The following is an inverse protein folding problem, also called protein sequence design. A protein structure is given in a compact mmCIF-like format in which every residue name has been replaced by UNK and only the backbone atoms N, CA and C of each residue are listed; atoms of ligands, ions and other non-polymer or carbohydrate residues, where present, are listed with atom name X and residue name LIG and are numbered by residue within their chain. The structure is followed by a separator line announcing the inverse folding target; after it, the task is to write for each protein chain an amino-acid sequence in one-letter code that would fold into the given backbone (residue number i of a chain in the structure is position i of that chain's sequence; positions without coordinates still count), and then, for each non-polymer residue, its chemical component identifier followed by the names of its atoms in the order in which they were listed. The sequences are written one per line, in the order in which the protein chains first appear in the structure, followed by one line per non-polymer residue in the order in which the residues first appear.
data_IF_360740857425
#
_entry.id   IF_360740857425
#
_cell.length_a   1.000
_cell.length_b   1.000
_cell.length_c   1.000
_cell.angle_alpha   90.00
_cell.angle_beta   90.00
_cell.angle_gamma   90.00
#
_symmetry.space_group_name_H-M   'P 1'
#
loop_
_entity.id
_entity.type
_entity.pdbx_description
1 polymer ?
#
# COMPACT_ATOMS: atom_id res chain seq x y z
N UNK A 1 5.86 21.84 14.13
CA UNK A 1 5.00 20.71 14.99
C UNK A 1 3.48 20.46 13.65
N UNK A 2 3.35 19.46 13.18
CA UNK A 2 2.25 18.96 12.44
C UNK A 2 1.31 19.06 13.50
N UNK A 3 -0.01 19.18 12.64
CA UNK A 3 -1.25 19.34 13.35
C UNK A 3 -1.95 17.95 14.23
N UNK A 4 -1.97 18.23 15.46
CA UNK A 4 -2.01 17.09 15.84
C UNK A 4 -4.29 16.92 16.15
N UNK A 5 -4.53 15.90 15.22
CA UNK A 5 -5.72 15.76 15.67
C UNK A 5 -6.45 15.91 16.57
N UNK A 6 -7.59 16.37 16.69
CA UNK A 6 -8.42 16.38 18.01
C UNK A 6 -9.58 15.61 17.92
N UNK A 7 -10.86 15.56 18.60
CA UNK A 7 -11.56 14.49 18.84
C UNK A 7 -12.80 14.87 17.65
N UNK A 8 -12.22 15.92 16.83
CA UNK A 8 -13.52 16.54 15.88
C UNK A 8 -12.42 16.51 14.67
N UNK A 9 -11.93 15.94 14.74
CA UNK A 9 -10.88 15.51 13.44
C UNK A 9 -11.73 14.57 12.38
N UNK A 10 -11.31 15.13 11.75
CA UNK A 10 -12.60 13.97 10.19
C UNK A 10 -11.61 13.35 9.25
N UNK A 11 -11.29 12.25 8.98
CA UNK A 11 -10.21 11.40 8.10
C UNK A 11 -10.72 12.25 6.90
N UNK A 12 -9.17 12.21 6.35
CA UNK A 12 -9.42 12.40 4.66
C UNK A 12 -9.56 11.31 3.96
N UNK A 13 -10.83 11.08 3.31
CA UNK A 13 -11.07 9.99 2.71
C UNK A 13 -11.30 10.09 1.22
N UNK A 14 -10.27 10.90 0.47
CA UNK A 14 -10.11 10.71 -1.00
C UNK A 14 -10.64 11.59 -1.34
N UNK A 15 -10.44 11.75 -2.66
CA UNK A 15 -9.82 10.85 -3.65
C UNK A 15 -8.49 10.98 -3.18
N UNK A 16 -7.19 9.83 -2.95
CA UNK A 16 -6.07 10.02 -2.87
C UNK A 16 -5.24 10.52 -4.12
N UNK A 17 -5.14 11.44 -4.55
CA UNK A 17 -4.64 12.23 -5.50
C UNK A 17 -2.93 11.92 -5.71
N UNK A 18 -2.29 12.10 -6.18
CA UNK A 18 -0.82 11.90 -6.53
C UNK A 18 -0.50 13.47 -6.04
N UNK A 19 -1.00 14.31 -6.29
CA UNK A 19 -0.51 15.80 -5.96
C UNK A 19 -0.92 16.12 -4.37
N UNK A 20 -1.84 15.68 -3.83
CA UNK A 20 -2.06 15.08 -2.42
C UNK A 20 -1.16 14.34 -1.67
N UNK A 21 -1.34 13.13 -2.16
CA UNK A 21 -0.11 12.00 -1.55
C UNK A 21 1.38 12.35 -1.80
N UNK A 22 1.86 13.07 -2.81
CA UNK A 22 3.06 13.41 -2.94
C UNK A 22 3.56 14.60 -1.42
N UNK A 23 2.62 15.30 -1.08
CA UNK A 23 3.10 16.56 -0.74
C UNK A 23 3.73 15.78 0.86
N UNK A 24 2.06 15.29 1.28
CA UNK A 24 1.76 14.53 2.43
C UNK A 24 3.42 13.64 3.08
N UNK A 25 3.82 12.95 1.79
CA UNK A 25 4.98 12.10 1.75
C UNK A 25 6.27 13.09 2.12
N UNK A 26 6.45 13.84 1.41
CA UNK A 26 7.60 14.59 1.50
C UNK A 26 7.67 15.12 2.77
N UNK A 27 6.35 15.90 3.29
CA UNK A 27 6.43 16.39 4.61
C UNK A 27 6.90 15.56 6.13
N UNK A 28 6.15 14.28 5.47
CA UNK A 28 6.52 13.06 7.08
C UNK A 28 7.84 12.90 6.22
N UNK A 29 8.77 12.72 5.43
CA UNK A 29 10.37 12.81 5.64
C UNK A 29 10.66 13.73 6.44
N UNK A 30 9.96 15.20 5.94
CA UNK A 30 11.33 15.88 6.69
C UNK A 30 11.27 16.14 8.09
N UNK A 31 9.91 15.40 8.28
CA UNK A 31 9.50 15.95 10.19
C UNK A 31 10.40 14.48 10.73
N UNK A 32 11.11 14.01 9.76
CA UNK A 32 11.99 13.24 10.29
C UNK A 32 11.76 11.44 10.41
N UNK A 33 10.41 11.13 9.72
CA UNK A 33 10.00 9.70 10.03
C UNK A 33 11.06 9.20 9.39
N UNK A 34 11.26 7.70 9.96
CA UNK A 34 12.09 6.69 9.34
C UNK A 34 11.27 5.61 8.47
N UNK A 35 9.91 6.20 8.55
CA UNK A 35 9.18 5.62 6.97
C UNK A 35 8.09 6.26 7.04
N UNK A 36 7.33 5.83 5.72
CA UNK A 36 6.23 6.30 5.40
C UNK A 36 4.68 5.45 4.88
N UNK A 37 3.86 5.45 5.67
CA UNK A 37 2.53 4.54 5.27
C UNK A 37 2.17 5.68 4.55
N UNK A 38 1.30 5.30 3.67
CA UNK A 38 0.66 5.99 2.69
C UNK A 38 -0.34 5.39 1.55
N UNK A 39 -1.43 5.85 1.16
CA UNK A 39 -2.56 5.39 0.23
C UNK A 39 -1.83 4.90 -1.09
N UNK A 40 -2.28 4.05 -2.15
CA UNK A 40 -1.86 3.60 -3.42
C UNK A 40 -2.77 4.88 -4.20
N UNK A 41 -2.39 5.42 -5.02
CA UNK A 41 -2.98 6.26 -6.08
C UNK A 41 -3.77 5.41 -7.43
N UNK A 42 -3.84 4.34 -7.19
CA UNK A 42 -4.70 3.61 -8.18
C UNK A 42 -3.67 3.71 -9.25
N UNK A 43 -2.33 4.05 -9.90
CA UNK A 43 -2.10 3.82 -10.68
C UNK A 43 0.00 3.65 -10.60
N UNK A 44 0.32 2.88 -11.18
CA UNK A 44 1.95 2.33 -10.60
C UNK A 44 2.71 3.68 -10.80
N UNK A 45 3.16 4.14 -12.37
CA UNK A 45 3.69 5.19 -12.84
C UNK A 45 3.47 7.04 -11.80
N UNK A 46 2.42 7.18 -11.58
CA UNK A 46 2.05 8.22 -10.63
C UNK A 46 2.80 7.98 -8.71
N UNK A 47 2.57 6.77 -8.47
CA UNK A 47 3.17 6.19 -7.66
C UNK A 47 4.46 5.69 -7.22
N UNK A 48 5.25 5.43 -8.40
CA UNK A 48 6.48 5.57 -8.90
C UNK A 48 7.37 7.00 -8.39
N UNK A 49 6.51 8.02 -8.69
CA UNK A 49 6.82 9.52 -8.77
C UNK A 49 7.13 9.99 -7.45
N UNK A 50 5.86 8.99 -6.52
CA UNK A 50 5.30 8.98 -4.94
C UNK A 50 6.76 8.72 -4.23
N UNK A 51 7.14 7.34 -4.58
CA UNK A 51 8.53 6.55 -4.69
C UNK A 51 9.54 7.43 -4.22
N UNK A 52 10.36 7.83 -5.71
CA UNK A 52 10.87 8.77 -5.71
C UNK A 52 11.26 10.06 -4.81
N UNK A 53 10.35 10.71 -4.73
CA UNK A 53 10.10 11.88 -3.79
C UNK A 53 10.39 11.42 -2.30
N UNK A 54 10.48 10.40 -1.41
CA UNK A 54 10.27 10.13 -0.29
C UNK A 54 11.83 9.55 -0.01
N UNK A 55 12.30 10.28 1.13
CA UNK A 55 13.80 10.28 1.45
C UNK A 55 14.28 8.22 2.59
N UNK A 56 12.58 7.91 2.75
CA UNK A 56 12.52 7.29 3.37
C UNK A 56 11.89 5.98 2.84
N UNK A 57 12.00 4.85 3.25
CA UNK A 57 10.92 3.61 3.08
C UNK A 57 9.03 3.96 3.24
N UNK A 58 8.33 3.48 1.44
CA UNK A 58 7.61 3.93 1.72
C UNK A 58 6.57 2.52 1.55
N UNK A 59 5.31 1.94 2.45
CA UNK A 59 4.45 1.48 2.46
C UNK A 59 2.97 2.13 2.14
N UNK A 60 2.57 0.98 1.35
CA UNK A 60 0.82 1.11 1.47
C UNK A 60 -0.34 0.65 2.21
N UNK A 61 -1.27 1.54 2.24
CA UNK A 61 -2.48 1.16 3.51
C UNK A 61 -3.10 0.30 2.20
N UNK A 62 -4.35 -0.96 2.93
CA UNK A 62 -4.62 -1.59 1.81
C UNK A 62 -6.09 -1.10 0.87
N UNK A 63 -6.38 0.06 1.69
CA UNK A 63 -7.59 0.86 0.62
C UNK A 63 -8.18 0.05 1.06
N UNK A 64 -9.76 1.17 0.19
CA UNK A 64 -10.97 0.12 -0.24
C UNK A 64 -11.27 -1.36 -0.09
N UNK A 65 -12.10 -1.64 0.48
CA UNK A 65 -12.35 -2.93 0.42
C UNK A 65 -12.96 -3.57 -1.03
N UNK A 66 -12.18 -4.43 -1.65
CA UNK A 66 -12.23 -5.23 -3.37
C UNK A 66 -12.95 -6.13 -3.10
N UNK A 67 -13.88 -6.81 -4.74
CA UNK A 67 -14.57 -7.81 -4.41
C UNK A 67 -14.11 -8.66 -4.90
N UNK A 68 -12.21 -8.48 -5.38
CA UNK A 68 -11.77 -10.06 -6.18
C UNK A 68 -10.48 -10.11 -5.26
N UNK A 69 -10.29 -11.02 -4.77
CA UNK A 69 -8.74 -11.22 -4.28
C UNK A 69 -7.78 -11.03 -4.83
N UNK A 70 -7.80 -11.30 -6.24
CA UNK A 70 -6.81 -11.11 -7.67
C UNK A 70 -6.14 -9.41 -7.82
N UNK A 71 -7.88 -8.48 -7.09
CA UNK A 71 -7.31 -7.26 -7.60
C UNK A 71 -6.33 -7.18 -6.10
N UNK A 72 -6.71 -7.68 -5.15
CA UNK A 72 -5.70 -7.54 -3.79
C UNK A 72 -3.95 -8.18 -4.56
N UNK A 73 -3.94 -9.15 -5.04
CA UNK A 73 -2.51 -9.22 -5.39
C UNK A 73 -2.09 -8.22 -6.75
N UNK A 74 -3.07 -7.98 -7.82
CA UNK A 74 -2.17 -7.39 -8.82
C UNK A 74 -2.11 -5.90 -8.10
N UNK A 75 -2.78 -5.34 -6.90
CA UNK A 75 -2.54 -3.76 -6.59
C UNK A 75 -1.10 -3.88 -5.81
N UNK A 76 -0.98 -5.11 -5.15
CA UNK A 76 0.26 -5.24 -4.42
C UNK A 76 1.56 -5.39 -5.19
N UNK A 77 1.56 -6.03 -6.19
CA UNK A 77 2.38 -6.26 -7.27
C UNK A 77 2.70 -5.13 -8.13
N UNK A 78 1.57 -4.26 -8.50
CA UNK A 78 2.00 -2.81 -9.01
C UNK A 78 2.60 -2.22 -7.90
N UNK A 79 2.34 -2.06 -6.32
CA UNK A 79 2.75 -1.37 -5.96
C UNK A 79 4.33 -1.54 -5.58
N UNK A 80 4.99 -3.18 -5.31
CA UNK A 80 6.23 -3.23 -5.52
C UNK A 80 6.92 -2.85 -6.59
N UNK A 81 6.36 -3.16 -7.47
CA UNK A 81 7.00 -2.55 -8.85
C UNK A 81 7.52 -1.42 -9.09
N UNK A 82 6.70 -0.31 -8.58
CA UNK A 82 6.56 1.16 -8.39
C UNK A 82 7.89 1.52 -7.62
N UNK A 83 8.23 0.17 -6.41
CA UNK A 83 9.35 0.44 -5.57
C UNK A 83 9.19 0.93 -4.55
N UNK A 84 7.84 0.79 -4.01
CA UNK A 84 7.39 0.55 -2.56
C UNK A 84 8.63 -0.11 -1.63
N UNK A 85 8.54 -0.46 -0.19
CA UNK A 85 9.08 -1.46 0.77
C UNK A 85 7.93 -2.28 1.09
N UNK A 86 7.04 -2.49 0.86
CA UNK A 86 5.86 -3.12 1.13
C UNK A 86 4.58 -2.75 1.58
N UNK A 87 3.77 -3.14 2.04
CA UNK A 87 2.23 -3.13 2.67
C UNK A 87 1.77 -3.40 4.33
N UNK A 88 1.34 -2.08 4.84
CA UNK A 88 0.48 -2.10 6.21
C UNK A 88 -0.53 -2.28 5.59
N UNK A 89 -1.15 -3.73 5.74
CA UNK A 89 -2.66 -3.90 5.18
C UNK A 89 -3.31 -5.08 6.17
N UNK A 90 -4.45 -4.30 6.57
CA UNK A 90 -5.38 -5.25 7.76
C UNK A 90 -6.52 -5.93 7.23
N UNK A 91 -7.59 -4.85 6.86
CA UNK A 91 -8.90 -5.30 6.45
C UNK A 91 -9.05 -6.07 5.50
N UNK A 92 -8.21 -6.27 4.50
CA UNK A 92 -8.16 -7.13 3.00
C UNK A 92 -7.98 -8.64 3.72
N UNK A 93 -6.58 -8.87 4.89
CA UNK A 93 -6.50 -10.04 5.64
C UNK A 93 -6.81 -10.91 5.89
N UNK A 94 -7.39 -10.16 7.42
CA UNK A 94 -8.44 -11.11 7.85
C UNK A 94 -9.64 -11.37 7.76
N UNK A 95 -10.24 -10.12 6.81
CA UNK A 95 -11.65 -10.29 6.22
C UNK A 95 -11.33 -11.53 4.86
N UNK A 96 -10.56 -12.35 4.97
CA UNK A 96 -10.28 -13.45 3.61
C UNK A 96 -10.80 -14.70 4.00
N UNK A 97 -11.34 -15.11 3.62
CA UNK A 97 -12.06 -16.56 4.41
C UNK A 97 -10.48 -17.46 4.61
N UNK A 98 -9.40 -17.47 3.73
CA UNK A 98 -7.92 -17.94 4.67
C UNK A 98 -7.02 -16.92 4.54
N UNK A 99 -7.22 -16.23 5.57
CA UNK A 99 -5.91 -15.31 5.71
C UNK A 99 -4.46 -16.33 5.80
N UNK A 100 -4.17 -17.06 6.23
CA UNK A 100 -2.74 -17.72 5.92
C UNK A 100 -2.60 -17.40 4.48
N UNK A 101 -3.09 -18.58 3.40
CA UNK A 101 -3.17 -18.41 2.28
C UNK A 101 -2.53 -17.25 1.39
N UNK A 102 -3.69 -15.93 1.65
CA UNK A 102 -3.27 -14.78 0.90
C UNK A 102 -2.27 -13.93 1.97
N UNK A 103 -1.57 -14.45 2.74
CA UNK A 103 -0.18 -14.23 3.22
C UNK A 103 0.75 -14.39 2.55
N UNK A 104 0.38 -15.90 2.36
CA UNK A 104 1.58 -16.60 1.31
C UNK A 104 1.85 -15.61 0.56
N UNK A 105 0.33 -15.55 -0.60
CA UNK A 105 0.25 -15.41 -1.12
C UNK A 105 1.28 -13.72 -1.80
N UNK A 106 0.99 -12.63 -1.19
CA UNK A 106 1.50 -11.70 -1.19
C UNK A 106 2.71 -11.23 -0.59
N UNK A 107 3.09 -12.32 0.41
CA UNK A 107 4.89 -12.79 0.14
C UNK A 107 5.54 -13.02 -0.76
N UNK A 108 5.15 -14.04 -1.62
CA UNK A 108 5.51 -14.66 -2.80
C UNK A 108 5.60 -13.05 -4.23
N UNK A 109 4.95 -12.49 -3.98
CA UNK A 109 5.07 -11.11 -4.76
C UNK A 109 5.82 -10.02 -4.05
N UNK A 110 6.09 -9.98 -2.78
CA UNK A 110 7.21 -8.29 -2.33
C UNK A 110 8.04 -9.27 -1.97
N UNK A 111 8.61 -10.57 -1.44
CA UNK A 111 10.16 -11.32 -1.46
C UNK A 111 10.20 -11.74 -2.73
N UNK A 112 9.67 -12.74 -3.02
CA UNK A 112 10.26 -13.44 -4.36
C UNK A 112 9.76 -13.13 -5.30
N UNK A 113 9.57 -11.63 -5.65
CA UNK A 113 9.05 -11.14 -6.58
C UNK A 113 8.38 -11.54 -7.86
N UNK A 114 7.88 -12.54 -7.50
CA UNK A 114 6.65 -13.76 -8.07
C UNK A 114 5.86 -12.73 -9.43
N UNK A 115 4.47 -13.30 -10.12
CA UNK A 115 3.89 -12.52 -10.56
C UNK A 115 2.84 -13.08 -10.00
N UNK A 116 1.55 -12.10 -10.38
CA UNK A 116 0.43 -12.76 -10.15
C UNK A 116 -0.48 -13.77 -10.06
N UNK A 117 -0.33 -14.69 -11.10
CA UNK A 117 -0.26 -15.74 -11.36
C UNK A 117 0.30 -16.92 -10.62
N UNK A 118 1.92 -16.91 -10.22
CA UNK A 118 2.94 -17.82 -9.41
C UNK A 118 1.65 -17.59 -8.01
N UNK A 119 1.65 -16.48 -7.35
CA UNK A 119 1.15 -15.84 -6.09
C UNK A 119 -0.25 -16.61 -5.91
N UNK A 120 -1.09 -16.33 -6.94
CA UNK A 120 -2.49 -17.18 -7.04
C UNK A 120 -2.90 -18.92 -6.68
N UNK A 121 -1.49 -19.75 -6.89
CA UNK A 121 -1.47 -21.33 -6.78
C UNK A 121 -1.97 -20.64 -5.27
N UNK A 122 -1.03 -20.42 -4.41
CA UNK A 122 -1.21 -20.26 -2.91
C UNK A 122 -2.54 -20.10 -2.26
N UNK A 123 -3.36 -19.52 -3.05
CA UNK A 123 -4.80 -18.87 -2.23
C UNK A 123 -5.66 -20.88 -2.54
N UNK A 124 -5.13 -21.54 -3.43
CA UNK A 124 -5.68 -22.75 -3.22
C UNK A 124 -5.35 -24.15 -2.36
N UNK A 125 -4.75 -23.70 -1.14
CA UNK A 125 -3.43 -24.21 -0.44
C UNK A 125 -4.05 -24.27 1.16
#
# INVERSE_FOLDING_TARGET
MMPIGTKDSVPFDGPYSYEDVRIAVRVGCEEGADMIKTFYTGDPESFSKIVRYSTVPVTIAGGPKVRDVVDILKMVKDVMDSGAAGICMGRKIWAYENPPALVRALLKIMVNKASVEEAQIELNT
#
